data_IF_018621161267
#
_entry.id   IF_018621161267
#
_cell.length_a   1.000
_cell.length_b   1.000
_cell.length_c   1.000
_cell.angle_alpha   90.00
_cell.angle_beta   90.00
_cell.angle_gamma   90.00
#
_symmetry.space_group_name_H-M   'P 1'
#
loop_
_entity.id
_entity.type
_entity.pdbx_description
1 polymer ?
#
# COMPACT_ATOMS: atom_id res chain seq x y z
N UNK A 1 -0.64 23.47 -15.23
CA UNK A 1 0.42 22.31 -15.23
C UNK A 1 -0.24 21.30 -14.35
N UNK A 2 0.00 20.37 -15.40
CA UNK A 2 0.03 19.15 -14.76
C UNK A 2 0.79 18.49 -13.55
N UNK A 3 -0.01 18.31 -12.72
CA UNK A 3 0.30 17.59 -11.42
C UNK A 3 -0.04 16.51 -10.84
N UNK A 4 0.76 15.57 -10.86
CA UNK A 4 0.61 13.90 -10.20
C UNK A 4 1.05 13.77 -8.96
N UNK A 5 0.07 12.84 -8.44
CA UNK A 5 1.09 12.25 -6.96
C UNK A 5 0.91 10.60 -7.28
N UNK A 6 1.93 10.37 -7.26
CA UNK A 6 2.26 8.57 -7.96
C UNK A 6 2.75 7.76 -6.17
N UNK A 7 1.72 7.04 -6.06
CA UNK A 7 2.51 6.02 -5.08
C UNK A 7 2.44 4.25 -6.04
N UNK A 8 4.13 4.24 -5.80
CA UNK A 8 3.65 2.77 -6.45
C UNK A 8 4.53 1.50 -5.39
N UNK A 9 3.34 1.19 -4.83
CA UNK A 9 3.14 0.04 -4.21
C UNK A 9 4.01 -1.21 -4.47
N UNK A 10 3.68 -2.14 -3.34
CA UNK A 10 4.21 -3.71 -3.60
C UNK A 10 3.19 -4.55 -3.86
N UNK A 11 2.03 -3.66 -3.94
CA UNK A 11 0.79 -4.48 -4.66
C UNK A 11 0.00 -4.13 -5.57
N UNK A 12 -0.31 -2.44 -5.51
CA UNK A 12 -0.74 -1.81 -6.29
C UNK A 12 -0.06 -0.17 -6.62
N UNK A 13 -0.10 -0.03 -7.73
CA UNK A 13 0.70 1.42 -8.40
C UNK A 13 -0.91 2.25 -8.47
N UNK A 14 -0.84 3.21 -7.79
CA UNK A 14 -2.21 4.75 -7.66
C UNK A 14 -1.34 6.19 -8.32
N UNK A 15 -2.33 6.21 -9.40
CA UNK A 15 -1.71 7.79 -9.60
C UNK A 15 -2.63 8.72 -9.34
N UNK A 16 -2.87 10.19 -8.68
CA UNK A 16 -3.90 11.35 -8.64
C UNK A 16 -3.40 12.12 -9.39
N UNK A 17 -4.78 12.53 -10.05
CA UNK A 17 -3.43 14.21 -11.00
C UNK A 17 -4.52 15.32 -10.10
N UNK A 18 -3.82 15.81 -9.60
CA UNK A 18 -4.03 17.25 -8.41
C UNK A 18 -4.30 18.35 -9.03
N UNK A 19 -4.27 18.26 -10.57
CA UNK A 19 -4.46 19.84 -11.31
C UNK A 19 -5.81 19.72 -12.04
N UNK A 20 -6.72 18.85 -11.90
CA UNK A 20 -7.88 19.06 -12.00
C UNK A 20 -9.26 18.10 -11.15
N UNK A 21 -10.32 18.14 -11.27
CA UNK A 21 -10.80 17.35 -10.65
C UNK A 21 -11.35 15.74 -10.86
N UNK A 22 -10.55 15.15 -11.82
CA UNK A 22 -10.46 13.77 -11.82
C UNK A 22 -9.98 12.72 -10.90
N UNK A 23 -9.56 13.31 -9.78
CA UNK A 23 -8.62 12.31 -8.57
C UNK A 23 -7.92 11.27 -9.10
N UNK A 24 -8.18 10.08 -8.61
CA UNK A 24 -7.57 8.73 -8.76
C UNK A 24 -7.79 8.68 -10.16
N UNK A 25 -6.69 8.35 -11.23
CA UNK A 25 -6.87 8.31 -12.84
C UNK A 25 -6.08 7.18 -12.91
N UNK A 26 -5.45 6.41 -12.14
CA UNK A 26 -5.21 5.16 -12.36
C UNK A 26 -4.67 4.21 -10.94
N UNK A 27 -5.15 2.83 -10.94
CA UNK A 27 -5.26 2.10 -9.83
C UNK A 27 -4.95 0.91 -10.11
N UNK A 28 -3.60 0.58 -10.04
CA UNK A 28 -3.69 -0.72 -11.35
C UNK A 28 -2.59 -1.63 -10.55
N UNK A 29 -2.93 -3.16 -10.36
CA UNK A 29 -1.56 -4.29 -9.38
C UNK A 29 -0.03 -4.09 -10.17
N UNK A 30 0.42 -3.74 -8.98
CA UNK A 30 2.00 -3.48 -9.51
C UNK A 30 2.98 -4.54 -9.98
N UNK A 31 2.43 -5.59 -10.76
CA UNK A 31 3.36 -6.65 -11.79
C UNK A 31 3.15 -6.64 -13.20
N UNK A 32 3.96 -7.66 -13.40
CA UNK A 32 4.80 -7.50 -14.56
C UNK A 32 4.46 -9.14 -15.45
N UNK A 33 4.05 -9.71 -16.25
CA UNK A 33 4.08 -10.65 -16.71
C UNK A 33 5.17 -11.49 -17.88
N UNK A 34 6.31 -11.59 -17.22
CA UNK A 34 7.40 -12.05 -18.35
C UNK A 34 7.78 -13.20 -18.54
N UNK A 35 7.73 -13.65 -20.22
CA UNK A 35 8.44 -14.47 -20.95
C UNK A 35 9.95 -14.87 -21.16
N UNK A 36 10.09 -15.77 -20.14
CA UNK A 36 11.64 -16.06 -20.54
C UNK A 36 11.79 -15.52 -19.08
N UNK A 37 13.47 -14.73 -19.49
CA UNK A 37 13.89 -13.49 -18.80
C UNK A 37 13.93 -11.69 -19.50
N UNK A 38 13.24 -12.15 -20.25
CA UNK A 38 13.31 -10.73 -21.11
C UNK A 38 12.01 -9.96 -21.44
N UNK A 39 11.15 -11.08 -21.86
CA UNK A 39 9.84 -10.16 -23.21
C UNK A 39 8.58 -9.96 -21.79
N UNK A 40 8.51 -8.65 -21.94
CA UNK A 40 7.72 -8.48 -21.58
C UNK A 40 6.33 -8.91 -22.22
N UNK A 41 4.74 -9.60 -21.48
CA UNK A 41 3.68 -9.72 -22.14
C UNK A 41 2.54 -9.19 -21.68
N UNK A 42 2.86 -8.88 -20.63
CA UNK A 42 1.55 -7.73 -19.82
C UNK A 42 1.93 -7.07 -18.93
N UNK A 43 1.46 -5.97 -18.42
CA UNK A 43 1.47 -5.49 -16.66
C UNK A 43 0.14 -4.97 -16.21
N UNK A 44 0.20 -4.60 -15.22
CA UNK A 44 -0.76 -4.66 -14.14
C UNK A 44 -1.99 -5.31 -14.20
N UNK A 45 -3.57 -5.40 -13.91
CA UNK A 45 -4.48 -6.06 -14.16
C UNK A 45 -4.31 -7.32 -15.32
N UNK A 46 -3.65 -6.73 -16.56
CA UNK A 46 -3.65 -7.96 -17.48
C UNK A 46 -2.10 -9.20 -17.29
N UNK A 47 -1.47 -8.37 -16.56
CA UNK A 47 -0.62 -9.52 -15.69
C UNK A 47 -0.96 -10.47 -14.40
N UNK A 48 -1.61 -9.70 -13.87
CA UNK A 48 -2.35 -10.65 -12.38
C UNK A 48 -3.34 -11.37 -12.77
N UNK A 49 -4.06 -11.40 -14.26
CA UNK A 49 -5.30 -12.55 -15.24
C UNK A 49 -4.24 -13.23 -15.61
N UNK A 50 -2.87 -13.22 -15.51
CA UNK A 50 -2.70 -14.73 -15.94
C UNK A 50 -1.76 -15.62 -14.67
N UNK A 51 -1.89 -15.05 -14.05
CA UNK A 51 -1.51 -15.97 -12.49
C UNK A 51 -2.60 -17.11 -12.68
N UNK A 52 -1.51 -18.58 -12.24
CA UNK A 52 -1.56 -19.46 -12.85
C UNK A 52 -2.73 -20.11 -13.82
N UNK A 53 -2.68 -19.45 -14.75
CA UNK A 53 -3.13 -19.60 -16.60
C UNK A 53 -1.93 -19.22 -17.89
N UNK A 54 -1.11 -19.80 -17.58
CA UNK A 54 0.24 -19.38 -18.24
C UNK A 54 0.82 -20.67 -18.21
N UNK A 55 1.56 -21.12 -19.31
CA UNK A 55 2.59 -21.99 -19.51
C UNK A 55 3.58 -21.82 -18.68
N UNK A 56 4.75 -22.92 -18.84
CA UNK A 56 5.69 -23.15 -17.67
C UNK A 56 6.66 -21.81 -17.79
N UNK A 57 6.85 -20.81 -18.85
CA UNK A 57 7.62 -19.95 -19.07
C UNK A 57 7.39 -18.26 -18.72
N UNK A 58 6.09 -18.20 -18.31
CA UNK A 58 5.72 -16.86 -18.15
C UNK A 58 5.54 -16.91 -16.31
N UNK A 59 6.41 -15.92 -15.97
CA UNK A 59 6.14 -15.24 -14.56
C UNK A 59 6.09 -14.37 -14.23
N UNK A 60 5.26 -14.08 -13.11
CA UNK A 60 4.54 -12.65 -12.83
C UNK A 60 5.74 -12.34 -11.77
N UNK A 61 5.86 -11.00 -11.72
CA UNK A 61 7.08 -10.19 -11.58
C UNK A 61 6.53 -9.08 -10.28
N UNK A 62 6.91 -8.57 -9.54
CA UNK A 62 6.44 -7.56 -8.28
C UNK A 62 7.82 -6.94 -8.77
N UNK A 63 7.77 -5.85 -9.50
CA UNK A 63 9.21 -4.94 -9.51
C UNK A 63 9.55 -4.11 -8.70
N UNK A 64 8.48 -3.70 -7.59
CA UNK A 64 8.41 -3.26 -6.47
C UNK A 64 8.45 -4.29 -5.26
N UNK A 65 9.04 -4.74 -4.30
CA UNK A 65 8.79 -5.63 -3.21
C UNK A 65 9.36 -4.91 -2.00
N UNK A 66 8.35 -4.53 -1.15
CA UNK A 66 8.46 -4.42 0.94
C UNK A 66 8.98 -2.77 0.64
N UNK A 67 8.71 -1.80 -0.49
CA UNK A 67 8.75 -0.66 -0.78
C UNK A 67 10.15 -0.33 -1.38
N UNK A 68 10.80 -1.25 -1.87
CA UNK A 68 12.13 -1.34 -2.78
C UNK A 68 11.95 -1.44 -4.04
N UNK A 69 12.87 -1.31 -4.98
CA UNK A 69 12.64 -1.57 -6.47
C UNK A 69 13.77 -2.48 -6.36
N UNK A 70 12.77 -3.82 -7.22
CA UNK A 70 13.97 -5.09 -6.42
C UNK A 70 13.98 -5.33 -8.38
N UNK A 71 13.18 -4.96 -9.04
CA UNK A 71 13.86 -5.09 -10.34
C UNK A 71 13.60 -3.86 -11.19
N UNK A 72 14.86 -2.50 -11.67
CA UNK A 72 14.36 -1.83 -12.04
C UNK A 72 14.00 -1.71 -13.84
N UNK A 73 14.63 -2.67 -14.50
CA UNK A 73 13.55 -2.15 -16.01
C UNK A 73 12.34 -3.17 -15.93
N UNK A 74 11.99 -3.66 -15.18
CA UNK A 74 10.13 -3.78 -14.76
C UNK A 74 9.81 -2.75 -14.19
N UNK A 75 10.29 -2.23 -13.33
CA UNK A 75 9.84 -1.01 -12.54
C UNK A 75 9.45 -0.12 -13.80
N UNK A 76 10.81 0.39 -14.41
CA UNK A 76 10.58 1.15 -15.53
C UNK A 76 9.53 1.14 -16.60
N UNK A 77 9.82 -0.13 -17.02
CA UNK A 77 8.62 -0.15 -18.05
C UNK A 77 7.10 -0.41 -17.64
N UNK A 78 6.91 -0.77 -16.02
CA UNK A 78 5.55 -0.66 -15.48
C UNK A 78 5.05 0.69 -15.33
N UNK A 79 5.93 1.32 -15.33
CA UNK A 79 5.98 2.98 -14.63
C UNK A 79 5.38 3.90 -15.96
N UNK A 80 6.31 3.57 -17.00
CA UNK A 80 5.90 3.69 -18.64
C UNK A 80 4.48 3.65 -18.57
N UNK A 81 4.42 2.42 -18.86
CA UNK A 81 3.07 1.69 -19.54
C UNK A 81 1.69 2.27 -18.78
N UNK A 82 1.74 2.85 -17.06
CA UNK A 82 1.14 3.24 -16.25
C UNK A 82 0.96 4.78 -16.98
N UNK A 83 1.90 5.27 -17.11
CA UNK A 83 1.92 6.83 -17.46
C UNK A 83 1.18 7.04 -18.83
N UNK A 84 1.23 5.82 -19.62
CA UNK A 84 0.96 6.29 -21.23
C UNK A 84 -0.63 6.26 -21.11
N UNK A 85 -1.30 5.06 -20.02
CA UNK A 85 -2.76 5.05 -20.01
C UNK A 85 -3.68 5.97 -19.49
N UNK A 86 -2.71 7.43 -18.67
CA UNK A 86 -3.25 8.71 -18.25
C UNK A 86 -3.86 9.21 -19.30
N UNK A 87 -4.51 9.76 -19.49
CA UNK A 87 -4.89 10.54 -20.56
C UNK A 87 -4.16 12.27 -20.70
N UNK A 88 -2.80 12.41 -20.48
CA UNK A 88 -1.78 13.26 -20.88
C UNK A 88 -0.50 12.96 -21.56
N UNK A 89 -0.73 14.05 -22.93
CA UNK A 89 0.71 13.97 -23.68
C UNK A 89 2.28 13.59 -23.39
N UNK A 90 2.29 13.34 -24.09
CA UNK A 90 4.19 12.91 -23.23
C UNK A 90 4.86 14.30 -23.68
N UNK A 91 4.60 15.30 -24.06
CA UNK A 91 5.25 16.53 -23.94
C UNK A 91 4.93 17.19 -22.72
N UNK A 92 3.33 17.08 -22.30
CA UNK A 92 3.15 17.53 -21.45
C UNK A 92 3.10 16.91 -19.56
N UNK A 93 3.71 15.52 -19.60
CA UNK A 93 4.42 14.30 -18.89
C UNK A 93 5.96 15.44 -18.15
N UNK A 94 6.57 15.61 -19.73
CA UNK A 94 7.65 15.79 -18.90
C UNK A 94 8.42 17.50 -18.28
N UNK A 95 6.72 18.42 -18.22
CA UNK A 95 6.62 19.53 -17.39
C UNK A 95 5.96 19.05 -16.38
N UNK A 96 5.14 18.18 -16.32
CA UNK A 96 4.53 18.17 -15.02
C UNK A 96 5.30 18.00 -13.61
N UNK A 97 4.36 18.55 -12.80
CA UNK A 97 5.14 18.24 -11.25
C UNK A 97 4.37 17.32 -10.74
N UNK A 98 5.26 16.27 -10.06
CA UNK A 98 5.22 15.21 -9.96
C UNK A 98 5.83 14.78 -7.91
N UNK A 99 4.83 14.57 -7.59
CA UNK A 99 4.76 13.81 -6.14
C UNK A 99 5.00 12.56 -6.21
N UNK A 100 6.54 12.17 -5.59
CA UNK A 100 6.40 10.34 -5.53
C UNK A 100 6.20 10.29 -4.15
N UNK A 101 5.25 9.25 -3.53
CA UNK A 101 5.35 8.60 -2.45
C UNK A 101 6.41 7.32 -2.02
N UNK A 102 7.01 7.45 -0.80
CA UNK A 102 8.56 6.42 -0.42
C UNK A 102 7.93 5.81 0.60
N UNK A 103 8.77 4.75 1.19
CA UNK A 103 8.47 4.60 2.06
C UNK A 103 9.08 5.32 3.72
N UNK A 104 8.32 5.40 4.90
CA UNK A 104 8.69 5.88 5.70
C UNK A 104 10.37 5.62 5.93
N UNK A 105 11.58 6.49 6.24
CA UNK A 105 12.54 6.38 6.75
C UNK A 105 13.25 5.51 5.65
N UNK A 106 13.23 5.60 4.32
CA UNK A 106 13.86 5.09 3.08
C UNK A 106 15.18 5.57 3.02
N UNK A 107 16.40 4.71 2.97
CA UNK A 107 17.60 4.95 2.95
C UNK A 107 17.82 5.64 1.58
N UNK A 108 18.97 6.19 1.81
CA UNK A 108 19.93 7.11 0.80
C UNK A 108 20.00 6.14 -0.77
N UNK A 109 20.22 4.57 -0.28
CA UNK A 109 20.30 4.19 -1.55
C UNK A 109 18.85 3.60 -2.37
N UNK A 110 17.99 3.49 -1.35
CA UNK A 110 16.61 2.93 -2.14
C UNK A 110 16.05 4.36 -2.59
N UNK A 111 16.56 5.40 -2.32
CA UNK A 111 15.77 6.97 -2.89
C UNK A 111 16.38 7.05 -3.99
N UNK A 112 17.90 6.79 -4.41
CA UNK A 112 18.40 7.29 -5.76
C UNK A 112 18.07 6.37 -6.46
N UNK A 113 17.44 4.91 -6.25
CA UNK A 113 16.92 4.04 -7.07
C UNK A 113 15.35 4.30 -7.27
N UNK A 114 14.52 4.92 -6.98
CA UNK A 114 13.48 5.65 -7.29
C UNK A 114 13.91 6.86 -8.11
N UNK A 115 15.16 8.03 -7.68
CA UNK A 115 15.16 9.17 -8.76
C UNK A 115 15.51 8.50 -9.80
N UNK A 116 16.54 7.47 -9.74
CA UNK A 116 16.99 7.07 -11.62
C UNK A 116 15.75 6.52 -12.24
N UNK A 117 14.49 5.52 -11.45
CA UNK A 117 13.17 5.24 -11.86
C UNK A 117 12.69 6.66 -12.77
N UNK A 118 12.33 7.92 -11.80
CA UNK A 118 11.60 8.55 -12.33
C UNK A 118 12.17 9.20 -13.70
N UNK A 119 13.73 9.55 -13.29
CA UNK A 119 14.25 10.27 -14.35
C UNK A 119 14.25 9.33 -15.76
N UNK A 120 14.39 7.76 -16.07
CA UNK A 120 14.42 7.04 -16.44
C UNK A 120 12.98 7.20 -17.26
N UNK A 121 11.95 7.63 -16.52
CA UNK A 121 10.37 7.92 -17.26
C UNK A 121 10.59 8.75 -17.71
N UNK A 122 11.44 9.54 -17.90
CA UNK A 122 11.28 11.32 -18.22
C UNK A 122 10.55 12.12 -17.65
N UNK A 123 10.39 12.42 -16.46
CA UNK A 123 9.94 13.04 -14.95
C UNK A 123 10.94 13.54 -14.81
N UNK A 124 10.72 14.97 -14.84
CA UNK A 124 11.92 15.96 -14.58
C UNK A 124 11.53 17.04 -13.19
N UNK A 125 10.72 16.90 -12.78
CA UNK A 125 10.40 17.83 -11.53
C UNK A 125 9.98 16.79 -10.74
N UNK A 126 10.10 16.30 -9.81
CA UNK A 126 9.88 15.22 -9.02
C UNK A 126 10.15 15.17 -7.42
N UNK A 127 9.36 15.38 -6.52
CA UNK A 127 9.73 15.57 -5.15
C UNK A 127 9.29 14.40 -4.54
N UNK A 128 9.97 13.68 -3.83
CA UNK A 128 9.88 12.68 -2.91
C UNK A 128 9.38 12.92 -1.37
N UNK A 129 8.35 12.37 -1.07
CA UNK A 129 7.45 12.80 0.31
C UNK A 129 7.30 11.19 0.77
N UNK A 130 7.48 11.17 2.47
CA UNK A 130 7.04 9.63 2.92
C UNK A 130 5.85 9.09 2.92
N UNK A 131 5.19 8.43 2.65
CA UNK A 131 4.06 7.80 3.00
C UNK A 131 3.00 8.22 4.19
N UNK A 132 3.39 7.79 5.58
CA UNK A 132 3.14 8.21 6.61
C UNK A 132 2.50 9.80 6.38
N UNK A 133 3.39 10.15 6.05
CA UNK A 133 2.82 12.08 6.27
C UNK A 133 1.65 12.68 5.05
N UNK A 134 2.01 11.70 3.92
CA UNK A 134 0.96 12.19 2.66
C UNK A 134 -0.90 11.19 3.27
N UNK A 135 -0.38 10.15 3.75
CA UNK A 135 -1.51 9.51 4.16
C UNK A 135 -2.27 10.07 5.59
N UNK A 136 -1.48 10.45 6.35
CA UNK A 136 -2.21 11.55 7.33
C UNK A 136 -2.81 12.82 6.87
N UNK A 137 -2.18 13.17 5.75
CA UNK A 137 -2.82 14.46 4.99
C UNK A 137 -3.87 14.03 3.83
N UNK A 138 -4.18 12.66 3.47
CA UNK A 138 -5.11 12.29 2.73
C UNK A 138 -6.48 11.56 3.49
N UNK A 139 -5.83 11.10 4.74
CA UNK A 139 -7.06 11.03 6.05
C UNK A 139 -7.56 12.19 6.14
N UNK A 140 -6.80 12.87 6.00
CA UNK A 140 -8.15 14.65 6.45
C UNK A 140 -7.09 14.93 7.71
N UNK A 141 -6.14 15.04 7.68
CA UNK A 141 -4.72 16.08 8.60
C UNK A 141 -5.21 17.24 8.37
N UNK A 142 -4.79 18.13 8.91
CA UNK A 142 -4.49 19.51 8.75
C UNK A 142 -3.35 20.11 8.87
N UNK A 143 -3.00 20.63 7.40
CA UNK A 143 -1.72 21.13 7.29
C UNK A 143 -1.22 22.35 8.59
N UNK A 144 -2.10 23.36 8.95
CA UNK A 144 -2.20 24.27 9.81
C UNK A 144 -2.35 24.26 11.28
N UNK A 145 -2.93 23.09 11.42
CA UNK A 145 -2.95 22.37 13.00
C UNK A 145 -1.66 21.90 13.22
N UNK A 146 -1.17 23.09 14.26
CA UNK A 146 0.46 21.92 15.56
C UNK A 146 0.56 21.00 15.63
N UNK A 147 -0.66 20.57 15.72
CA UNK A 147 -0.51 19.29 17.05
C UNK A 147 -0.54 18.19 16.38
N UNK A 148 0.58 16.95 16.78
CA UNK A 148 0.81 16.14 16.56
C UNK A 148 -0.02 14.74 16.08
N UNK A 149 -0.03 14.21 14.53
CA UNK A 149 -0.84 12.80 14.61
C UNK A 149 -0.22 11.58 14.35
N UNK A 150 -0.65 10.87 14.96
CA UNK A 150 -0.51 9.32 14.71
C UNK A 150 -0.94 8.69 13.59
N UNK A 151 -0.67 8.56 12.57
CA UNK A 151 -1.24 7.71 11.21
C UNK A 151 -0.43 6.30 11.15
N UNK A 152 -1.14 5.01 10.85
CA UNK A 152 -1.09 3.81 10.84
C UNK A 152 -1.75 3.70 9.68
N UNK A 153 -0.78 3.64 8.69
CA UNK A 153 -0.97 2.54 6.55
C UNK A 153 -0.98 1.48 6.96
N UNK A 154 -1.83 0.79 7.00
CA UNK A 154 -1.54 -0.85 6.19
C UNK A 154 -1.74 -1.08 4.87
N UNK A 155 -0.41 -1.11 3.98
CA UNK A 155 -0.81 -1.28 3.05
C UNK A 155 -0.72 -2.87 2.68
N UNK A 156 -0.49 -3.62 0.83
CA UNK A 156 -0.14 -4.50 0.52
C UNK A 156 1.17 -5.54 1.07
N UNK A 157 2.26 -4.46 0.58
CA UNK A 157 3.71 -5.39 1.11
C UNK A 157 4.00 -4.95 2.33
N UNK A 158 3.63 -3.41 2.64
CA UNK A 158 4.39 -2.35 3.69
C UNK A 158 3.35 -1.61 4.57
N UNK A 159 3.63 -1.94 5.22
CA UNK A 159 2.80 -0.90 6.72
C UNK A 159 3.99 0.33 6.94
N UNK A 160 3.59 1.55 7.40
CA UNK A 160 4.00 2.53 8.21
C UNK A 160 3.26 2.72 9.46
N UNK A 161 3.83 3.35 10.35
CA UNK A 161 3.63 3.83 11.97
C UNK A 161 4.33 5.01 11.88
N UNK A 162 3.66 5.81 12.16
CA UNK A 162 4.38 7.59 12.32
C UNK A 162 3.59 8.62 12.89
N UNK A 163 4.10 9.36 13.54
CA UNK A 163 3.70 10.24 14.27
C UNK A 163 3.92 12.08 13.59
N UNK A 164 2.93 12.25 12.86
CA UNK A 164 3.58 13.73 11.82
C UNK A 164 3.11 14.59 12.20
N UNK A 165 3.66 15.90 11.93
CA UNK A 165 3.61 16.97 12.63
C UNK A 165 3.33 18.06 11.37
N UNK A 166 3.20 19.49 11.42
CA UNK A 166 3.57 20.52 10.16
C UNK A 166 4.71 20.53 10.01
N UNK A 167 5.88 20.24 10.50
CA UNK A 167 7.50 20.13 10.42
C UNK A 167 7.94 19.01 10.13
N UNK A 168 6.96 17.76 9.81
CA UNK A 168 7.58 16.41 8.77
C UNK A 168 7.26 15.43 9.87
N UNK A 169 8.11 14.55 9.88
CA UNK A 169 7.91 13.20 10.38
C UNK A 169 8.87 13.13 11.86
N UNK A 170 8.01 13.45 13.47
CA UNK A 170 8.55 13.04 14.20
C UNK A 170 9.21 11.69 15.11
N UNK A 171 8.62 11.05 14.99
CA UNK A 171 8.83 9.67 14.90
C UNK A 171 8.35 8.46 14.02
N UNK A 172 8.72 7.71 13.06
CA UNK A 172 8.00 6.70 12.55
C UNK A 172 9.17 5.39 11.97
N UNK A 173 8.40 4.39 11.27
CA UNK A 173 8.99 3.20 10.83
C UNK A 173 8.11 2.61 10.27
N UNK A 174 8.79 1.87 9.00
CA UNK A 174 7.82 1.34 7.61
C UNK A 174 8.54 0.16 8.26
N UNK A 175 7.73 -0.91 8.03
CA UNK A 175 7.62 -2.44 8.36
C UNK A 175 7.45 -3.56 6.95
N UNK A 176 7.97 -4.40 6.82
CA UNK A 176 7.99 -5.30 5.28
C UNK A 176 6.55 -6.27 5.95
N UNK A 177 5.42 -5.85 6.19
CA UNK A 177 4.07 -6.33 6.70
C UNK A 177 3.19 -5.59 6.22
N UNK A 178 1.92 -6.43 5.86
CA UNK A 178 0.92 -6.41 5.11
C UNK A 178 0.29 -7.18 4.55
N UNK A 179 -1.10 -6.73 3.91
CA UNK A 179 -1.97 -7.68 3.19
C UNK A 179 -1.48 -9.19 2.83
N UNK A 180 -0.49 -8.68 2.34
CA UNK A 180 0.18 -10.13 0.96
C UNK A 180 0.45 -11.26 2.46
N UNK A 181 1.41 -10.98 3.60
CA UNK A 181 1.31 -11.70 4.58
C UNK A 181 0.33 -12.04 4.91
N UNK A 182 -0.60 -11.70 5.59
CA UNK A 182 -2.13 -12.55 5.56
C UNK A 182 -2.71 -13.15 4.42
N UNK A 183 -2.48 -12.97 3.15
CA UNK A 183 -2.90 -14.46 2.02
C UNK A 183 -2.10 -15.48 2.25
N UNK A 184 -0.79 -15.28 2.69
CA UNK A 184 0.60 -16.35 2.94
C UNK A 184 0.12 -16.96 3.41
N UNK A 185 -0.33 -16.51 4.85
CA UNK A 185 -1.13 -17.75 6.43
C UNK A 185 -2.29 -17.81 5.52
N UNK A 186 -3.62 -17.52 5.02
CA UNK A 186 -4.53 -17.79 4.26
C UNK A 186 -3.93 -19.92 3.39
N UNK A 187 -3.20 -19.09 2.68
CA UNK A 187 -3.00 -20.47 2.05
C UNK A 187 -2.35 -21.46 3.01
N UNK A 188 -1.40 -21.34 3.92
CA UNK A 188 -0.88 -21.92 4.68
C UNK A 188 -2.26 -22.90 5.18
N UNK A 189 -2.88 -21.95 6.01
CA UNK A 189 -4.14 -22.33 6.77
C UNK A 189 -5.05 -23.60 6.15
N UNK A 190 -5.32 -22.99 4.88
CA UNK A 190 -6.57 -23.80 4.37
C UNK A 190 -5.43 -24.86 3.53
N UNK A 191 -4.40 -25.05 3.95
CA UNK A 191 -3.65 -26.38 3.15
C UNK A 191 -3.35 -27.14 4.79
N UNK A 192 -3.06 -26.42 5.85
CA UNK A 192 -2.94 -27.38 6.88
C UNK A 192 -4.49 -27.89 7.31
N UNK A 193 -5.57 -27.28 7.46
CA UNK A 193 -6.91 -27.76 7.96
C UNK A 193 -8.13 -27.93 7.00
N UNK A 194 -7.70 -27.01 5.88
CA UNK A 194 -9.28 -28.14 4.88
C UNK A 194 -8.21 -28.89 3.87
N UNK A 195 -7.21 -29.31 3.98
CA UNK A 195 -6.34 -30.30 3.12
C UNK A 195 -6.23 -29.48 1.77
N UNK A 196 -6.54 -28.14 1.61
CA UNK A 196 -6.77 -27.79 0.46
C UNK A 196 -5.57 -26.26 -0.09
N UNK A 197 -4.78 -26.91 -0.94
CA UNK A 197 -3.50 -25.87 -1.57
C UNK A 197 -4.60 -25.04 -2.62
N UNK A 198 -4.47 -23.89 -1.94
CA UNK A 198 -5.28 -22.88 -3.27
C UNK A 198 -3.80 -21.86 -3.55
N UNK A 199 -4.36 -20.78 -4.68
CA UNK A 199 -3.54 -20.00 -4.99
C UNK A 199 -3.12 -18.46 -4.37
N UNK A 200 -2.55 -17.74 -5.00
CA UNK A 200 -2.24 -16.44 -4.28
C UNK A 200 -3.66 -15.86 -4.57
N UNK A 201 -3.85 -15.62 -5.76
CA UNK A 201 -5.37 -14.92 -6.11
C UNK A 201 -6.71 -15.86 -5.38
N UNK A 202 -6.42 -16.64 -5.26
CA UNK A 202 -8.05 -17.14 -4.04
C UNK A 202 -7.52 -16.65 -3.01
N UNK A 203 -6.53 -16.82 -2.54
CA UNK A 203 -6.00 -16.12 -1.27
C UNK A 203 -6.45 -14.31 -0.45
N UNK A 204 -6.18 -14.24 -2.02
CA UNK A 204 -6.25 -12.64 -1.88
C UNK A 204 -8.05 -12.73 -2.13
N UNK A 205 -8.48 -12.82 -2.62
CA UNK A 205 -9.98 -12.66 -3.08
C UNK A 205 -10.53 -13.40 -1.93
N UNK A 206 -10.56 -14.20 -0.98
CA UNK A 206 -11.42 -14.88 0.35
C UNK A 206 -10.77 -13.79 1.13
N UNK A 207 -9.51 -13.39 1.42
CA UNK A 207 -9.63 -12.30 2.27
C UNK A 207 -10.17 -11.03 1.91
N UNK A 208 -10.60 -10.74 0.97
CA UNK A 208 -11.45 -9.27 0.74
C UNK A 208 -12.93 -9.81 0.28
N UNK A 209 -13.17 -10.77 0.29
CA UNK A 209 -14.78 -11.08 0.20
C UNK A 209 -15.36 -11.70 1.98
N UNK A 210 -14.46 -12.35 2.52
CA UNK A 210 -14.84 -12.83 3.82
C UNK A 210 -14.07 -12.77 5.06
N UNK A 211 -12.81 -12.17 4.93
CA UNK A 211 -12.20 -11.57 6.14
C UNK A 211 -12.68 -10.59 6.89
N UNK A 212 -12.78 -11.30 8.26
CA UNK A 212 -13.42 -10.14 9.25
C UNK A 212 -12.58 -9.92 10.59
N UNK A 213 -13.17 -9.09 11.31
CA UNK A 213 -12.10 -9.27 12.30
C UNK A 213 -13.63 -9.08 13.67
N UNK A 214 -14.42 -9.24 13.16
CA UNK A 214 -15.80 -9.16 14.04
C UNK A 214 -15.75 -10.17 14.75
N UNK A 215 -16.32 -10.42 16.38
CA UNK A 215 -16.28 -11.55 17.05
C UNK A 215 -17.48 -12.26 16.28
N UNK A 216 -18.45 -11.99 15.62
CA UNK A 216 -19.76 -12.43 15.14
C UNK A 216 -19.47 -12.66 13.52
N UNK A 217 -18.45 -12.46 13.11
CA UNK A 217 -18.39 -12.80 11.52
C UNK A 217 -19.28 -13.86 10.87
N UNK A 218 -20.40 -13.37 10.15
CA UNK A 218 -20.55 -14.34 9.10
C UNK A 218 -20.12 -14.24 7.77
N UNK A 219 -19.59 -15.18 7.06
CA UNK A 219 -19.58 -15.34 5.92
C UNK A 219 -18.74 -16.53 5.32
N UNK A 220 -19.41 -17.44 4.17
CA UNK A 220 -18.56 -18.29 4.21
C UNK A 220 -18.61 -18.12 2.23
N UNK A 221 -17.07 -18.88 2.16
CA UNK A 221 -16.83 -18.86 0.66
C UNK A 221 -16.46 -20.24 0.34
N UNK A 222 -17.07 -20.89 -0.89
CA UNK A 222 -16.14 -21.96 -1.38
C UNK A 222 -14.63 -21.55 -2.02
N UNK A 223 -14.03 -22.33 -1.15
CA UNK A 223 -12.25 -22.57 -2.50
C UNK A 223 -12.18 -23.23 -2.79
N UNK A 224 -11.64 -22.85 -4.18
CA UNK A 224 -11.11 -23.86 -5.35
C UNK A 224 -9.65 -24.32 -5.10
N UNK A 225 -9.16 -25.31 -5.40
CA UNK A 225 -7.84 -25.28 -5.40
C UNK A 225 -7.29 -27.17 -5.44
N UNK A 226 -6.09 -27.59 -4.95
CA UNK A 226 -5.98 -28.82 -5.00
C UNK A 226 -5.68 -29.40 -3.94
N UNK A 227 -5.84 -30.70 -3.24
CA UNK A 227 -6.37 -31.56 -2.66
C UNK A 227 -4.18 -31.80 -2.31
N UNK A 228 -4.01 -31.21 -0.34
CA UNK A 228 -2.74 -31.64 -0.59
C UNK A 228 -2.22 -33.27 -0.18
N UNK A 229 -3.44 -33.85 0.19
CA UNK A 229 -3.34 -35.57 0.32
C UNK A 229 -3.32 -36.14 -1.03
N UNK A 230 -4.37 -36.16 -2.17
CA UNK A 230 -4.36 -36.61 -3.30
C UNK A 230 -3.64 -36.03 -4.47
N UNK A 231 -3.78 -34.72 -4.57
CA UNK A 231 -3.07 -33.90 -5.35
C UNK A 231 -3.73 -33.71 -6.71
N UNK A 232 -5.46 -33.70 -6.17
CA UNK A 232 -6.61 -33.91 -6.92
C UNK A 232 -6.91 -32.75 -6.96
N UNK A 233 -7.87 -31.81 -8.02
CA UNK A 233 -8.65 -30.43 -7.64
C UNK A 233 -9.58 -31.06 -6.50
N UNK A 234 -9.76 -30.08 -5.97
CA UNK A 234 -10.43 -30.05 -4.76
C UNK A 234 -11.02 -28.83 -4.77
N UNK A 235 -12.04 -28.83 -3.83
CA UNK A 235 -12.99 -27.22 -3.03
C UNK A 235 -13.12 -27.66 -1.69
N UNK A 236 -13.41 -26.72 -0.62
CA UNK A 236 -13.95 -26.66 0.41
C UNK A 236 -14.50 -25.44 0.60
N UNK A 237 -15.11 -25.39 1.90
CA UNK A 237 -15.47 -24.32 2.64
C UNK A 237 -15.27 -23.37 3.41
N UNK A 238 -15.08 -22.05 3.32
CA UNK A 238 -14.02 -21.67 4.39
C UNK A 238 -14.79 -20.74 5.26
N UNK A 239 -14.96 -20.62 6.32
CA UNK A 239 -15.59 -19.37 6.71
C UNK A 239 -15.13 -18.28 7.61
N UNK A 240 -15.70 -17.35 7.14
CA UNK A 240 -15.04 -16.06 8.21
C UNK A 240 -14.32 -15.95 9.05
N UNK A 241 -15.24 -16.69 9.96
CA UNK A 241 -14.24 -16.85 11.65
C UNK A 241 -13.04 -17.54 11.72
N UNK A 242 -12.58 -18.58 10.32
CA UNK A 242 -11.47 -19.09 10.86
C UNK A 242 -9.98 -18.49 9.97
N UNK A 243 -10.73 -17.22 9.61
CA UNK A 243 -9.58 -16.42 8.73
C UNK A 243 -8.98 -15.31 9.61
N UNK A 244 -10.15 -15.22 10.65
CA UNK A 244 -9.56 -13.74 11.76
C UNK A 244 -8.52 -13.86 12.36
N UNK A 245 -8.01 -15.17 12.81
CA UNK A 245 -6.84 -15.30 13.46
C UNK A 245 -5.57 -15.27 12.65
N UNK A 246 -5.19 -15.56 11.25
CA UNK A 246 -4.53 -15.37 10.03
C UNK A 246 -4.26 -14.18 9.69
N UNK A 247 -5.65 -13.10 10.04
CA UNK A 247 -4.99 -11.77 9.71
C UNK A 247 -4.49 -10.61 11.23
N UNK A 248 -5.62 -11.47 12.13
CA UNK A 248 -4.70 -10.78 13.49
C UNK A 248 -3.35 -11.10 13.40
N UNK A 249 -2.83 -11.66 13.70
CA UNK A 249 -1.14 -12.04 13.56
C UNK A 249 -0.57 -11.00 13.02
N UNK A 250 -0.90 -10.56 11.93
CA UNK A 250 -0.20 -9.70 11.10
C UNK A 250 -0.65 -8.08 11.59
N UNK A 251 -1.69 -8.16 12.09
CA UNK A 251 -2.09 -6.75 12.43
C UNK A 251 -1.26 -6.74 14.08
N UNK A 252 -1.88 -7.72 14.56
CA UNK A 252 -0.67 -7.65 16.10
C UNK A 252 0.36 -6.87 16.09
N UNK A 253 1.43 -8.04 14.94
CA UNK A 253 2.90 -7.35 14.89
C UNK A 253 3.17 -6.34 14.30
N UNK A 254 2.06 -5.40 13.54
CA UNK A 254 2.06 -3.84 13.44
C UNK A 254 1.93 -3.25 14.47
N UNK A 255 0.86 -3.71 15.27
CA UNK A 255 0.80 -3.02 16.46
C UNK A 255 1.67 -2.87 17.59
N UNK A 256 2.94 -4.27 17.38
CA UNK A 256 3.90 -4.03 18.33
C UNK A 256 5.16 -3.07 18.06
N UNK A 257 5.41 -2.86 16.97
CA UNK A 257 5.89 -1.59 15.70
C UNK A 257 5.51 -0.64 16.26
N UNK A 258 4.02 -0.22 16.25
CA UNK A 258 3.17 1.05 16.66
C UNK A 258 3.25 1.55 17.70
N UNK A 259 3.80 0.48 18.73
CA UNK A 259 3.74 0.87 20.11
C UNK A 259 5.08 1.68 20.87
N UNK A 260 5.88 0.62 19.63
CA UNK A 260 7.27 1.11 19.71
C UNK A 260 7.62 2.05 19.59
N UNK A 261 6.95 3.03 18.38
CA UNK A 261 7.30 4.39 18.24
C UNK A 261 6.51 5.36 18.94
N UNK A 262 5.32 5.18 19.60
CA UNK A 262 4.19 5.77 20.43
C UNK A 262 5.32 5.69 21.57
N UNK A 263 6.23 4.79 22.34
CA UNK A 263 6.87 4.43 23.28
C UNK A 263 8.60 5.80 23.25
N UNK A 264 9.01 6.17 22.25
CA UNK A 264 9.55 6.95 21.99
C UNK A 264 9.27 8.35 21.89
N UNK A 265 7.96 8.70 21.74
CA UNK A 265 7.85 10.04 22.27
C UNK A 265 7.87 11.02 23.40
N UNK A 266 8.47 12.41 23.32
CA UNK A 266 8.30 12.68 24.61
C UNK A 266 6.58 13.01 25.04
N UNK A 267 7.13 13.42 26.42
CA UNK A 267 5.54 13.32 26.98
C UNK A 267 4.33 14.52 26.82
N UNK A 268 4.99 15.61 26.19
CA UNK A 268 3.60 16.48 25.58
C UNK A 268 3.50 15.96 24.10
N UNK A 269 4.06 15.36 23.03
CA UNK A 269 3.85 14.77 22.29
C UNK A 269 2.72 13.86 22.52
N UNK A 270 3.04 12.92 23.39
CA UNK A 270 2.51 11.46 23.57
C UNK A 270 1.03 11.78 24.33
N UNK A 271 0.91 13.05 24.95
CA UNK A 271 -0.09 13.68 25.21
C UNK A 271 -1.42 13.61 24.47
N UNK A 272 -0.67 14.43 23.53
CA UNK A 272 -1.67 14.92 22.19
C UNK A 272 -1.68 13.99 21.49
N UNK A 273 -1.17 13.46 20.85
CA UNK A 273 -1.26 11.73 20.17
C UNK A 273 -2.58 11.57 20.79
N UNK A 274 -2.61 10.67 22.09
CA UNK A 274 -3.72 10.27 22.78
C UNK A 274 -4.42 10.91 22.81
N UNK A 275 -4.96 12.28 22.77
CA UNK A 275 -6.10 12.99 22.60
C UNK A 275 -6.61 12.78 21.37
N UNK A 276 -5.77 13.40 20.23
CA UNK A 276 -6.19 12.80 18.98
C UNK A 276 -6.41 11.83 18.61
N UNK A 277 -5.81 11.04 18.86
CA UNK A 277 -6.42 9.71 18.41
C UNK A 277 -5.01 9.49 17.24
N UNK A 278 -5.78 8.10 16.26
CA UNK A 278 -4.84 7.21 15.27
C UNK A 278 -5.94 7.39 14.11
N UNK A 279 -4.80 8.14 13.21
CA UNK A 279 -5.47 8.11 11.77
C UNK A 279 -5.09 6.41 10.86
N UNK A 280 -6.10 6.35 10.73
CA UNK A 280 -5.84 4.59 9.87
C UNK A 280 -6.15 4.86 8.50
N UNK A 281 -4.77 3.96 7.72
CA UNK A 281 -5.43 4.29 6.12
C UNK A 281 -4.77 2.81 5.71
N UNK A 282 -4.82 2.83 4.30
CA UNK A 282 -3.95 1.70 3.22
C UNK A 282 -5.43 0.55 3.30
N UNK A 283 -5.08 -0.55 2.44
CA UNK A 283 -5.97 -1.41 2.06
C UNK A 283 -6.94 -2.00 3.34
N UNK A 284 -6.14 -2.57 4.18
CA UNK A 284 -6.19 -3.09 5.51
C UNK A 284 -7.78 -2.82 6.23
N UNK A 285 -7.76 -1.40 5.70
CA UNK A 285 -9.26 -0.36 6.75
C UNK A 285 -10.34 -1.41 6.15
N UNK A 286 -10.15 -1.78 4.92
CA UNK A 286 -11.71 -2.06 4.51
C UNK A 286 -11.77 -3.38 4.88
N UNK A 287 -11.48 -4.11 5.46
CA UNK A 287 -11.48 -5.49 6.24
C UNK A 287 -12.39 -5.29 7.53
N UNK A 288 -13.66 -5.67 7.45
CA UNK A 288 -14.79 -5.13 8.45
C UNK A 288 -14.38 -5.34 9.57
N UNK A 289 -14.56 -4.54 10.94
CA UNK A 289 -13.74 -4.59 11.89
C UNK A 289 -11.73 -4.46 12.13
N UNK A 290 -11.51 -4.00 11.18
CA UNK A 290 -9.84 -4.02 11.19
C UNK A 290 -9.87 -2.48 12.08
N UNK A 291 -10.32 -1.48 11.77
CA UNK A 291 -10.33 -0.20 12.23
C UNK A 291 -10.74 -0.24 13.60
N UNK A 292 -11.51 -0.87 14.18
CA UNK A 292 -12.17 -0.67 15.67
C UNK A 292 -11.24 -2.01 16.26
N UNK A 293 -10.40 -3.00 15.98
CA UNK A 293 -10.17 -3.85 16.50
C UNK A 293 -8.30 -3.64 16.72
N UNK A 294 -8.04 -2.68 15.60
CA UNK A 294 -6.76 -1.72 16.01
C UNK A 294 -7.13 -0.69 17.61
N UNK A 295 -7.77 0.28 16.84
CA UNK A 295 -8.39 1.27 17.96
C UNK A 295 -8.50 0.39 19.57
N UNK A 296 -8.79 -0.29 19.44
CA UNK A 296 -9.51 -1.05 20.80
C UNK A 296 -7.99 -1.62 21.28
N UNK A 297 -6.44 -2.57 20.50
CA UNK A 297 -5.75 -2.24 21.05
C UNK A 297 -4.88 -1.58 21.39
N UNK A 298 -4.85 -0.40 20.31
CA UNK A 298 -3.31 0.78 20.58
C UNK A 298 -4.85 1.73 22.52
N UNK A 299 -5.78 1.17 22.63
CA UNK A 299 -6.79 2.13 23.67
C UNK A 299 -6.56 3.52 23.22
N UNK A 300 -7.29 3.52 21.99
CA UNK A 300 -7.09 5.13 21.31
C UNK A 300 -7.91 5.32 20.41
N UNK A 301 -8.70 6.45 20.42
CA UNK A 301 -9.88 7.03 19.07
C UNK A 301 -9.14 6.56 18.04
N UNK A 302 -9.79 6.02 16.95
CA UNK A 302 -9.49 5.95 15.43
C UNK A 302 -10.18 7.06 14.53
N UNK A 303 -9.54 7.37 13.40
CA UNK A 303 -9.84 8.43 12.15
C UNK A 303 -9.56 7.14 11.34
N UNK A 304 -10.76 6.95 10.41
CA UNK A 304 -10.74 6.65 8.94
C UNK A 304 -11.17 7.01 7.72
N UNK A 305 -10.29 7.58 6.79
CA UNK A 305 -11.44 8.16 5.81
C UNK A 305 -11.37 7.32 5.29
N UNK A 306 -12.93 8.06 3.72
CA UNK A 306 -13.68 7.24 3.29
C UNK A 306 -13.25 6.03 2.20
N UNK A 307 -11.97 6.75 1.58
CA UNK A 307 -11.16 5.22 0.90
C UNK A 307 -9.70 5.39 1.26
N UNK A 308 -9.10 4.64 2.52
CA UNK A 308 -8.43 4.80 3.26
C UNK A 308 -6.81 4.35 2.21
N UNK A 309 -7.74 2.70 1.24
CA UNK A 309 -6.91 2.71 0.63
C UNK A 309 -5.64 4.03 -0.77
N UNK A 310 -6.77 4.83 -0.82
CA UNK A 310 -6.13 6.07 -1.94
C UNK A 310 -5.37 6.94 -0.85
N UNK A 311 -5.13 6.82 0.34
CA UNK A 311 -5.18 7.94 1.29
C UNK A 311 -3.57 8.84 1.06
N UNK A 312 -2.86 7.88 0.69
CA UNK A 312 -1.67 8.18 0.15
C UNK A 312 -1.81 9.06 -0.76
N UNK A 313 -1.99 8.54 -1.93
CA UNK A 313 -2.26 9.62 -3.18
C UNK A 313 -3.08 11.53 -3.09
N UNK A 314 -4.52 10.57 -2.04
CA UNK A 314 -4.82 11.87 -1.76
C UNK A 314 -4.36 13.29 -0.73
N UNK A 315 -3.10 12.56 -0.27
CA UNK A 315 -2.41 13.69 0.60
C UNK A 315 -1.46 14.43 -0.19
N UNK A 316 -0.83 13.27 -1.61
CA UNK A 316 -0.19 13.90 -2.25
C UNK A 316 -0.42 15.13 -3.10
N UNK A 317 -2.12 14.79 -3.68
CA UNK A 317 -3.00 15.35 -4.34
C UNK A 317 -2.84 17.11 -3.65
N UNK A 318 -3.50 17.17 -2.29
CA UNK A 318 -3.44 18.18 -1.25
C UNK A 318 -2.22 18.62 -1.20
N UNK A 319 -0.93 18.36 -1.16
CA UNK A 319 0.27 18.70 -0.87
C UNK A 319 0.75 19.84 -1.98
N UNK A 320 0.62 19.06 -2.92
CA UNK A 320 0.99 19.44 -4.50
C UNK A 320 -0.01 20.76 -5.12
N UNK A 321 -1.18 21.11 -4.32
CA UNK A 321 -2.21 22.17 -4.07
C UNK A 321 -1.53 22.91 -3.56
N UNK A 322 -0.90 22.77 -2.33
CA UNK A 322 -0.02 23.93 -1.60
C UNK A 322 1.54 24.41 -1.84
N UNK A 323 2.01 24.69 -2.27
CA UNK A 323 3.24 25.06 -3.07
C UNK A 323 4.12 25.53 -1.61
N UNK A 324 3.85 26.20 -0.92
CA UNK A 324 4.31 26.52 0.23
C UNK A 324 4.73 25.25 1.01
N UNK A 325 4.02 24.29 1.28
CA UNK A 325 4.09 22.99 1.97
C UNK A 325 4.74 22.25 1.11
N UNK A 326 4.54 21.93 0.16
CA UNK A 326 5.28 21.03 -0.45
C UNK A 326 7.07 20.76 -0.69
N UNK A 327 7.10 22.64 -0.64
CA UNK A 327 8.93 22.97 -0.60
C UNK A 327 9.23 22.82 0.67
N UNK A 328 8.58 22.77 1.76
CA UNK A 328 9.42 22.31 3.26
C UNK A 328 9.45 21.17 3.57
N UNK A 329 8.60 20.27 2.83
CA UNK A 329 8.90 18.50 3.04
C UNK A 329 9.05 17.95 2.34
N UNK A 330 9.11 18.43 1.18
CA UNK A 330 9.39 17.36 -0.21
C UNK A 330 11.02 17.67 -0.31
N UNK A 331 11.86 16.61 -0.68
CA UNK A 331 12.89 16.47 -1.35
C UNK A 331 12.81 16.43 -2.89
N UNK A 332 13.09 17.51 -3.76
CA UNK A 332 13.25 17.97 -4.71
C UNK A 332 14.53 17.03 -5.48
N UNK A 333 14.35 15.69 -6.74
CA UNK A 333 15.54 15.85 -7.94
C UNK A 333 16.58 17.06 -8.32
N UNK A 334 17.62 16.94 -8.67
CA UNK A 334 18.61 17.94 -9.04
C UNK A 334 18.68 17.45 -10.17
#
# INVERSE_FOLDING_TARGET
MIKLAIDMGSSMTKIYRADTNSGVVLAEPSCVAVVGDEEIKAIGKAAKNLIGKTAEFTNIVYPVYEGEIVNMRLAEAMLKEFLSRIDIKSSALKRAQVLFAVPCGISSRALSEYEALTEECGLKKVWFVEQPYLAALGAGAILSDIDPIFCLDIGGGVSNAAVVSPDGIIAGISMNIGGNNMDANIISRLADANKLLVGALTAEKIKNEIGSLSPSALGTMVAEGRSTETCQPAASSVQAAELSDCIKVYINKVLEYAAAVLRTLPAEVAATVNRNGVHLSGGIMKIPYAPQYIGSKLNMRYHVCEEPQYATVLGGGVLLRDKAALLQYARETE
#
